data_IF_414732710269
#
_entry.id   IF_414732710269
#
_cell.length_a   1.000
_cell.length_b   1.000
_cell.length_c   1.000
_cell.angle_alpha   90.00
_cell.angle_beta   90.00
_cell.angle_gamma   90.00
#
_symmetry.space_group_name_H-M   'P 1'
#
loop_
_entity.id
_entity.type
_entity.pdbx_description
1 polymer ?
#
# COMPACT_ATOMS: atom_id res chain seq x y z
N UNK A 1 9.82 -38.76 35.37
CA UNK A 1 9.88 -38.00 33.88
C UNK A 1 8.92 -37.36 33.73
N UNK A 2 9.35 -35.96 32.81
CA UNK A 2 8.09 -35.44 32.27
C UNK A 2 6.89 -35.74 31.76
N UNK A 3 6.03 -35.35 31.74
CA UNK A 3 4.77 -36.23 31.13
C UNK A 3 5.18 -36.31 29.69
N UNK A 4 5.78 -35.03 29.22
CA UNK A 4 6.28 -34.86 27.66
C UNK A 4 6.86 -36.07 27.06
N UNK A 5 7.87 -36.48 28.10
CA UNK A 5 8.73 -37.54 27.58
C UNK A 5 7.97 -38.89 27.37
N UNK A 6 7.00 -39.11 27.86
CA UNK A 6 6.09 -39.93 27.81
C UNK A 6 4.94 -39.57 26.81
N UNK A 7 4.60 -39.19 26.41
CA UNK A 7 3.80 -38.55 24.91
C UNK A 7 4.34 -38.64 23.90
N UNK A 8 6.00 -38.17 23.52
CA UNK A 8 6.76 -37.98 22.34
C UNK A 8 6.83 -39.72 22.56
N UNK A 9 7.27 -40.96 23.59
CA UNK A 9 7.57 -42.01 23.09
C UNK A 9 6.35 -42.87 22.69
N UNK A 10 5.39 -42.38 22.91
CA UNK A 10 3.83 -43.32 22.77
C UNK A 10 3.68 -42.61 20.84
N UNK A 11 3.91 -41.31 20.69
CA UNK A 11 3.94 -41.24 19.33
C UNK A 11 4.70 -41.41 18.30
N UNK A 12 6.59 -41.82 18.80
CA UNK A 12 7.50 -42.75 17.99
C UNK A 12 6.89 -44.22 18.35
N UNK A 13 6.08 -44.55 19.12
CA UNK A 13 5.87 -46.41 18.91
C UNK A 13 4.82 -46.69 17.86
N UNK A 14 3.87 -45.34 17.28
CA UNK A 14 2.82 -45.21 16.66
C UNK A 14 3.22 -45.13 15.13
N UNK A 15 4.93 -45.25 14.86
CA UNK A 15 5.41 -44.52 13.92
C UNK A 15 5.03 -43.03 13.61
N UNK A 16 4.47 -42.05 14.57
CA UNK A 16 4.23 -40.55 13.65
C UNK A 16 5.43 -39.68 14.23
N UNK A 17 6.44 -39.87 13.70
CA UNK A 17 7.80 -39.41 14.09
C UNK A 17 7.50 -38.01 14.08
N UNK A 18 7.12 -37.34 12.88
CA UNK A 18 6.76 -35.84 12.49
C UNK A 18 5.76 -35.19 13.40
N UNK A 19 4.80 -35.82 14.30
CA UNK A 19 3.85 -35.64 15.05
C UNK A 19 4.85 -35.10 16.50
N UNK A 20 5.61 -35.94 16.69
CA UNK A 20 6.85 -36.03 18.11
C UNK A 20 7.62 -34.91 18.16
N UNK A 21 8.08 -34.79 16.62
CA UNK A 21 8.83 -33.73 16.47
C UNK A 21 8.44 -32.33 16.59
N UNK A 22 7.37 -32.39 16.20
CA UNK A 22 6.52 -30.90 16.30
C UNK A 22 5.95 -30.70 17.94
N UNK A 23 5.90 -31.74 18.82
CA UNK A 23 5.42 -31.70 20.22
C UNK A 23 6.85 -31.03 20.66
N UNK A 24 7.88 -31.47 20.74
CA UNK A 24 9.06 -31.26 21.02
C UNK A 24 9.91 -29.73 20.33
N UNK A 25 9.24 -29.21 19.52
CA UNK A 25 9.41 -28.28 19.13
C UNK A 25 8.84 -26.93 19.62
N UNK A 26 7.31 -27.05 20.16
CA UNK A 26 6.43 -26.24 20.55
C UNK A 26 7.03 -26.27 22.34
N UNK A 27 6.83 -27.35 22.86
CA UNK A 27 7.30 -27.81 24.46
C UNK A 27 8.39 -26.83 24.67
N UNK A 28 9.68 -26.99 24.22
CA UNK A 28 10.77 -26.95 24.76
C UNK A 28 11.17 -25.52 23.75
N UNK A 29 10.67 -25.25 22.70
CA UNK A 29 10.80 -23.97 21.95
C UNK A 29 12.05 -23.78 21.75
N UNK A 30 12.70 -24.83 21.30
CA UNK A 30 13.92 -25.44 20.37
C UNK A 30 13.85 -25.29 18.51
N UNK A 31 14.72 -25.10 18.25
CA UNK A 31 14.41 -25.91 16.68
C UNK A 31 13.96 -26.83 16.09
N UNK A 32 13.14 -26.70 14.74
CA UNK A 32 12.52 -28.27 14.09
C UNK A 32 13.84 -29.18 13.79
N UNK A 33 15.03 -28.85 13.47
CA UNK A 33 16.52 -29.18 12.98
C UNK A 33 16.61 -29.81 14.93
N UNK A 34 16.55 -29.00 15.85
CA UNK A 34 16.96 -29.93 17.11
C UNK A 34 15.98 -31.00 17.49
N UNK A 35 14.48 -30.53 17.79
CA UNK A 35 13.79 -31.61 17.77
C UNK A 35 13.77 -32.59 17.26
N UNK A 36 14.14 -32.56 15.83
CA UNK A 36 14.35 -34.31 15.38
C UNK A 36 15.48 -34.77 15.71
N UNK A 37 16.95 -33.88 15.90
CA UNK A 37 17.81 -34.61 16.58
C UNK A 37 17.72 -35.43 18.40
N UNK A 38 16.64 -34.65 18.96
CA UNK A 38 16.62 -35.15 20.14
C UNK A 38 15.30 -36.33 20.03
N UNK A 39 14.52 -36.32 19.03
CA UNK A 39 14.06 -37.61 18.53
C UNK A 39 15.12 -38.28 17.94
N UNK A 40 15.68 -38.34 16.98
CA UNK A 40 16.57 -39.62 16.37
C UNK A 40 17.43 -39.83 17.49
N UNK A 41 17.89 -39.38 18.75
CA UNK A 41 18.45 -39.54 19.89
C UNK A 41 17.72 -40.83 20.65
N UNK A 42 16.17 -40.62 20.86
CA UNK A 42 15.61 -41.14 21.50
C UNK A 42 15.60 -42.61 20.99
N UNK A 43 15.19 -42.78 19.59
CA UNK A 43 15.52 -43.97 18.85
C UNK A 43 16.51 -44.52 19.28
N UNK A 44 17.78 -44.22 19.44
CA UNK A 44 19.21 -44.72 19.61
C UNK A 44 19.67 -45.45 20.79
N UNK A 45 18.35 -45.36 21.95
CA UNK A 45 18.66 -45.82 23.15
C UNK A 45 19.57 -45.12 24.30
N UNK A 46 20.22 -43.61 23.93
CA UNK A 46 21.63 -43.26 25.15
C UNK A 46 20.44 -42.19 25.88
N UNK A 47 20.39 -42.61 26.96
CA UNK A 47 19.56 -41.41 27.65
C UNK A 47 20.43 -40.64 28.57
N UNK A 48 21.31 -40.27 28.24
CA UNK A 48 22.39 -39.31 28.69
C UNK A 48 22.47 -37.59 28.14
N UNK A 49 20.93 -37.02 28.36
CA UNK A 49 21.57 -35.72 27.66
C UNK A 49 22.02 -35.15 29.04
N UNK A 50 22.87 -34.46 29.00
CA UNK A 50 23.53 -33.36 29.65
C UNK A 50 23.31 -32.05 28.54
N UNK A 51 22.53 -30.71 28.44
CA UNK A 51 22.71 -29.52 27.78
C UNK A 51 23.89 -28.94 27.89
N UNK A 52 24.87 -28.98 26.63
CA UNK A 52 25.90 -28.34 26.79
C UNK A 52 25.56 -26.72 26.32
N UNK A 53 24.83 -26.47 25.95
CA UNK A 53 23.95 -25.08 26.07
C UNK A 53 23.16 -24.73 27.27
N UNK A 54 23.98 -24.25 28.07
CA UNK A 54 23.61 -23.06 29.49
C UNK A 54 24.34 -21.54 28.74
N UNK A 55 24.60 -21.47 27.41
CA UNK A 55 25.45 -20.39 27.40
C UNK A 55 24.49 -19.50 26.54
N UNK A 56 23.99 -18.31 27.76
CA UNK A 56 23.13 -17.00 27.64
C UNK A 56 23.54 -16.09 26.63
N UNK A 57 24.19 -16.39 25.45
CA UNK A 57 24.00 -15.70 24.35
C UNK A 57 25.47 -14.85 24.30
N UNK A 58 26.11 -14.85 23.08
CA UNK A 58 27.71 -14.61 22.40
C UNK A 58 27.64 -13.69 21.82
N UNK A 59 28.44 -13.04 21.62
CA UNK A 59 29.59 -11.67 21.33
C UNK A 59 30.70 -11.99 20.21
N UNK A 60 30.99 -11.67 18.96
CA UNK A 60 31.96 -11.88 18.20
C UNK A 60 32.34 -10.29 17.70
N UNK A 61 33.36 -9.93 17.77
CA UNK A 61 33.99 -8.58 17.49
C UNK A 61 34.78 -8.87 16.15
N UNK A 62 34.87 -8.19 15.18
CA UNK A 62 35.10 -8.40 14.01
C UNK A 62 36.00 -7.21 13.73
N UNK A 63 37.51 -7.23 13.54
CA UNK A 63 38.57 -6.49 13.04
C UNK A 63 39.57 -6.47 12.03
N UNK A 64 39.21 -5.63 10.75
CA UNK A 64 39.79 -5.86 9.08
C UNK A 64 39.33 -7.15 9.02
N UNK A 65 38.17 -7.59 9.06
CA UNK A 65 37.06 -9.28 8.77
C UNK A 65 38.35 -10.44 9.52
N UNK A 66 38.54 -9.91 9.99
CA UNK A 66 39.41 -11.45 11.13
C UNK A 66 38.37 -11.24 12.63
N UNK A 67 38.27 -12.04 13.46
CA UNK A 67 37.73 -12.33 14.60
C UNK A 67 38.85 -11.90 15.55
N UNK A 68 38.52 -10.90 16.50
CA UNK A 68 39.47 -10.73 17.48
C UNK A 68 39.23 -11.02 18.44
N UNK A 69 37.62 -10.86 19.50
CA UNK A 69 37.42 -11.16 20.38
C UNK A 69 36.21 -11.85 20.52
N UNK A 70 35.41 -12.74 21.21
CA UNK A 70 34.20 -13.39 21.36
C UNK A 70 34.20 -13.36 23.17
N UNK A 71 33.16 -13.41 23.50
CA UNK A 71 32.49 -13.24 24.52
C UNK A 71 31.10 -14.14 24.74
N UNK A 72 31.42 -15.00 25.79
CA UNK A 72 30.19 -15.59 26.12
C UNK A 72 29.38 -15.89 27.33
N UNK A 73 28.64 -15.98 27.86
CA UNK A 73 27.64 -15.52 29.08
C UNK A 73 27.34 -17.04 29.25
N UNK A 74 27.60 -17.75 30.37
CA UNK A 74 27.28 -18.82 31.41
C UNK A 74 26.64 -18.93 32.72
N UNK A 75 26.38 -19.68 33.16
CA UNK A 75 25.26 -19.65 34.66
C UNK A 75 26.46 -18.87 35.77
N UNK A 76 27.63 -18.93 35.49
CA UNK A 76 29.26 -18.16 36.15
C UNK A 76 29.33 -17.11 35.70
N UNK A 77 28.85 -16.33 34.73
CA UNK A 77 29.25 -14.96 34.39
C UNK A 77 29.19 -14.97 32.61
N UNK A 78 30.61 -13.96 32.58
CA UNK A 78 30.69 -13.36 30.83
C UNK A 78 31.72 -13.68 31.28
N UNK A 79 31.51 -14.47 30.08
CA UNK A 79 33.55 -14.88 29.50
C UNK A 79 34.02 -14.99 28.54
N UNK A 80 35.41 -14.59 28.33
CA UNK A 80 36.02 -14.46 27.03
C UNK A 80 36.92 -15.39 26.70
N UNK A 81 36.09 -16.39 25.55
CA UNK A 81 36.96 -17.28 25.06
C UNK A 81 38.28 -16.93 24.11
N UNK A 82 39.31 -17.83 24.57
CA UNK A 82 40.63 -17.71 24.07
C UNK A 82 40.54 -18.51 22.81
N UNK A 83 41.49 -17.65 21.30
CA UNK A 83 41.32 -18.27 20.16
C UNK A 83 42.09 -19.62 20.23
N UNK A 84 41.03 -19.99 19.30
CA UNK A 84 41.28 -21.61 18.94
C UNK A 84 40.88 -22.61 20.16
N UNK A 85 40.20 -22.07 21.34
CA UNK A 85 40.23 -22.91 22.34
C UNK A 85 38.15 -23.81 21.24
N UNK A 86 37.73 -25.10 22.56
CA UNK A 86 36.73 -25.59 21.78
C UNK A 86 35.72 -25.07 21.84
N UNK A 87 35.40 -23.76 23.00
CA UNK A 87 34.54 -22.36 22.93
C UNK A 87 34.41 -21.75 21.48
N UNK A 88 35.53 -21.55 21.64
CA UNK A 88 35.59 -20.44 20.20
C UNK A 88 35.17 -21.09 19.05
N UNK A 89 35.59 -22.05 18.63
CA UNK A 89 35.50 -22.70 17.43
C UNK A 89 33.89 -23.32 17.31
N UNK A 90 33.59 -23.68 18.51
CA UNK A 90 31.63 -24.19 18.41
C UNK A 90 31.31 -22.84 18.26
N UNK A 91 31.13 -21.37 19.15
CA UNK A 91 30.70 -20.85 18.68
C UNK A 91 30.98 -19.95 17.30
N UNK A 92 32.23 -20.07 16.48
CA UNK A 92 32.12 -19.94 15.26
C UNK A 92 31.62 -20.24 14.30
N UNK A 93 31.34 -21.45 14.32
CA UNK A 93 30.79 -22.88 13.72
C UNK A 93 28.85 -22.62 14.02
N UNK A 94 28.33 -22.35 14.92
CA UNK A 94 27.22 -21.63 15.43
C UNK A 94 26.70 -20.19 14.66
N UNK A 95 28.29 -19.73 14.41
CA UNK A 95 27.74 -18.23 14.14
C UNK A 95 27.97 -18.67 12.36
N UNK A 96 28.45 -20.12 11.86
CA UNK A 96 28.11 -19.78 10.48
C UNK A 96 27.09 -20.07 9.76
N UNK A 97 26.45 -21.09 11.51
CA UNK A 97 25.18 -21.90 10.87
C UNK A 97 24.08 -20.79 10.98
N UNK A 98 24.15 -20.45 11.70
CA UNK A 98 23.09 -19.36 11.98
C UNK A 98 22.94 -18.28 11.09
N UNK A 99 23.95 -17.77 10.38
CA UNK A 99 24.45 -16.44 9.23
C UNK A 99 23.53 -17.28 8.36
N UNK A 100 22.74 -18.20 8.12
CA UNK A 100 21.34 -18.71 7.35
C UNK A 100 19.79 -18.30 8.39
N UNK A 101 20.08 -17.50 9.17
CA UNK A 101 18.75 -17.44 10.12
C UNK A 101 18.25 -16.49 11.19
N UNK A 102 19.86 -16.02 12.10
CA UNK A 102 20.44 -14.74 13.02
C UNK A 102 20.61 -13.71 12.26
N UNK A 103 20.38 -12.84 11.55
CA UNK A 103 20.22 -11.14 11.55
C UNK A 103 20.66 -10.54 12.89
N UNK A 104 21.93 -9.68 13.34
CA UNK A 104 22.04 -9.47 14.62
C UNK A 104 20.91 -8.44 14.87
N UNK A 105 20.09 -8.56 16.53
CA UNK A 105 19.50 -7.53 17.22
C UNK A 105 20.69 -6.87 17.38
N UNK A 106 20.73 -5.60 16.50
CA UNK A 106 21.08 -4.30 17.25
C UNK A 106 20.41 -3.36 16.20
N UNK A 107 19.93 -2.11 16.86
CA UNK A 107 19.66 -1.18 16.13
C UNK A 107 17.85 -1.10 16.50
N UNK A 108 17.19 -0.82 17.10
CA UNK A 108 16.03 0.50 17.13
C UNK A 108 16.57 1.63 16.76
N UNK A 109 16.88 1.52 15.57
CA UNK A 109 17.09 2.23 14.77
C UNK A 109 16.83 2.66 13.32
N UNK A 110 16.18 1.62 12.91
CA UNK A 110 15.88 0.92 11.31
C UNK A 110 14.16 1.98 10.60
N UNK A 111 13.63 2.90 11.54
CA UNK A 111 12.50 3.62 10.73
C UNK A 111 13.13 4.21 9.39
N UNK A 112 14.83 4.74 9.44
CA UNK A 112 14.88 5.77 8.94
C UNK A 112 15.40 5.48 7.34
N UNK A 113 15.76 3.58 6.88
CA UNK A 113 16.73 3.11 6.29
C UNK A 113 15.44 2.54 5.14
N UNK A 114 14.09 2.53 5.42
CA UNK A 114 12.65 2.00 4.89
C UNK A 114 12.21 2.69 3.92
N UNK A 115 11.65 4.03 4.48
CA UNK A 115 11.73 5.08 3.26
C UNK A 115 12.80 5.12 2.38
N UNK A 116 13.99 5.41 2.69
CA UNK A 116 14.88 5.48 1.81
C UNK A 116 15.34 4.38 1.05
N UNK A 117 14.84 3.45 1.10
CA UNK A 117 15.09 2.34 0.03
C UNK A 117 13.68 2.70 -0.61
N UNK A 118 12.82 2.83 -0.24
CA UNK A 118 11.47 3.26 -1.30
C UNK A 118 11.70 4.19 -2.28
N UNK A 119 12.18 5.22 -1.60
CA UNK A 119 12.56 6.46 -2.30
C UNK A 119 14.00 6.01 -3.26
N UNK A 120 14.57 5.69 -3.07
CA UNK A 120 16.07 5.05 -3.53
C UNK A 120 15.72 4.96 -5.73
N UNK A 121 14.38 3.75 -5.69
CA UNK A 121 14.06 3.41 -7.07
C UNK A 121 13.77 5.22 -7.89
N UNK A 122 14.73 5.84 -8.75
CA UNK A 122 14.72 6.42 -9.86
C UNK A 122 13.08 6.65 -10.09
N UNK A 123 11.97 5.59 -10.65
CA UNK A 123 10.76 5.55 -10.69
C UNK A 123 9.45 6.30 -9.76
N UNK A 124 10.06 5.55 -8.53
CA UNK A 124 9.11 6.19 -7.60
C UNK A 124 9.04 7.45 -7.40
N UNK A 125 10.63 8.26 -7.63
CA UNK A 125 10.61 9.55 -7.79
C UNK A 125 10.21 10.20 -8.61
N UNK A 126 10.07 9.75 -9.56
CA UNK A 126 8.88 10.37 -10.96
C UNK A 126 7.23 10.52 -10.64
N UNK A 127 6.93 9.17 -10.22
CA UNK A 127 5.88 9.29 -10.02
C UNK A 127 4.89 9.91 -9.01
N UNK A 128 5.46 10.02 -7.65
CA UNK A 128 5.74 10.94 -6.45
C UNK A 128 5.62 11.91 -7.28
N UNK A 129 6.67 12.79 -7.97
CA UNK A 129 6.47 14.06 -7.76
C UNK A 129 5.46 14.42 -9.13
N UNK A 130 4.96 13.55 -10.25
CA UNK A 130 4.17 13.78 -11.52
C UNK A 130 2.83 14.02 -10.42
N UNK A 131 2.16 12.78 -9.42
CA UNK A 131 1.65 13.01 -8.48
C UNK A 131 1.80 14.51 -7.61
N UNK A 132 2.22 15.00 -7.02
CA UNK A 132 2.58 16.22 -6.39
C UNK A 132 2.40 17.19 -7.47
N UNK A 133 2.76 17.31 -8.56
CA UNK A 133 2.74 18.16 -9.58
C UNK A 133 0.50 17.95 -9.93
N UNK A 134 0.24 16.90 -10.42
CA UNK A 134 -1.13 17.13 -10.13
C UNK A 134 -1.59 17.47 -9.13
N UNK A 135 -1.67 17.27 -7.83
CA UNK A 135 -1.80 17.86 -6.69
C UNK A 135 -1.45 19.24 -6.44
N UNK A 136 -0.69 19.99 -7.00
CA UNK A 136 -0.33 21.34 -6.94
C UNK A 136 -1.63 22.15 -8.09
N UNK A 137 -1.61 21.69 -9.64
CA UNK A 137 -2.73 21.70 -10.52
C UNK A 137 -4.16 21.69 -10.47
N UNK A 138 -4.56 20.55 -9.78
CA UNK A 138 -5.57 20.39 -8.95
C UNK A 138 -5.85 21.38 -7.63
N UNK A 139 -4.94 21.65 -7.08
CA UNK A 139 -5.50 22.49 -6.25
C UNK A 139 -5.11 24.26 -6.08
N UNK A 140 -4.51 24.44 -7.59
CA UNK A 140 -4.49 25.76 -8.58
C UNK A 140 -5.90 25.57 -9.16
N UNK A 141 -6.26 25.00 -9.59
CA UNK A 141 -7.98 24.55 -10.28
C UNK A 141 -8.90 24.86 -9.68
N UNK A 142 -8.66 24.40 -8.19
CA UNK A 142 -9.18 24.59 -7.14
C UNK A 142 -9.63 25.79 -6.38
N UNK A 143 -8.65 26.35 -6.13
CA UNK A 143 -8.46 28.05 -5.36
C UNK A 143 -8.29 29.04 -6.50
N UNK A 144 -7.74 28.89 -6.88
CA UNK A 144 -7.83 30.12 -9.01
C UNK A 144 -9.55 30.21 -9.03
N UNK A 145 -10.13 29.53 -9.39
CA UNK A 145 -11.84 29.84 -9.42
C UNK A 145 -12.61 30.12 -8.77
N UNK A 146 -12.14 30.06 -7.24
CA UNK A 146 -13.13 30.30 -5.85
C UNK A 146 -12.61 31.92 -5.75
N UNK A 147 -11.07 32.23 -5.88
CA UNK A 147 -10.78 33.51 -5.87
C UNK A 147 -10.63 34.49 -6.90
N UNK A 148 -10.89 34.01 -8.52
CA UNK A 148 -11.01 34.61 -9.72
C UNK A 148 -12.46 35.01 -10.05
N UNK A 149 -13.59 34.40 -9.71
CA UNK A 149 -15.04 33.83 -10.20
C UNK A 149 -15.00 33.00 -11.68
N UNK A 150 -13.79 32.27 -12.10
CA UNK A 150 -13.11 31.57 -13.01
C UNK A 150 -13.92 30.79 -13.54
N UNK A 151 -14.43 30.17 -14.65
CA UNK A 151 -15.14 28.92 -14.45
C UNK A 151 -14.90 27.99 -14.67
N UNK A 152 -14.52 26.75 -13.43
CA UNK A 152 -13.48 25.93 -14.14
C UNK A 152 -14.30 24.39 -14.00
N UNK A 153 -15.72 24.40 -14.16
CA UNK A 153 -16.33 22.91 -14.49
C UNK A 153 -16.70 22.95 -15.25
N UNK A 154 -16.92 23.94 -16.72
CA UNK A 154 -17.41 24.26 -18.16
C UNK A 154 -16.32 24.30 -19.26
N UNK A 155 -16.53 23.66 -19.91
CA UNK A 155 -15.69 23.96 -20.93
C UNK A 155 -14.37 23.36 -21.07
N UNK A 156 -12.70 23.53 -21.64
CA UNK A 156 -11.58 23.65 -21.28
C UNK A 156 -11.35 22.71 -20.18
N UNK A 157 -11.41 23.91 -19.33
CA UNK A 157 -11.26 23.75 -17.62
C UNK A 157 -11.95 22.37 -17.19
N UNK A 158 -12.59 22.11 -17.57
CA UNK A 158 -13.61 21.18 -17.29
C UNK A 158 -13.13 19.44 -17.68
N UNK A 159 -12.61 19.58 -18.73
CA UNK A 159 -11.66 18.49 -19.26
C UNK A 159 -10.55 18.77 -18.43
N UNK A 160 -9.68 19.09 -18.40
CA UNK A 160 -8.31 19.74 -17.72
C UNK A 160 -8.47 18.98 -16.53
N UNK A 161 -9.28 19.22 -15.99
CA UNK A 161 -9.82 18.73 -14.50
C UNK A 161 -9.78 17.15 -14.57
N UNK A 162 -10.62 16.69 -15.62
CA UNK A 162 -10.75 15.30 -15.90
C UNK A 162 -9.71 14.51 -16.13
N UNK A 163 -8.82 15.14 -17.07
CA UNK A 163 -7.68 14.64 -17.96
C UNK A 163 -6.50 14.54 -16.36
N UNK A 164 -6.53 15.56 -15.64
CA UNK A 164 -6.07 15.41 -14.23
C UNK A 164 -6.00 14.77 -13.28
N UNK A 165 -7.66 14.53 -12.77
CA UNK A 165 -7.93 13.65 -12.37
C UNK A 165 -7.48 11.82 -12.75
N UNK A 166 -7.45 11.48 -13.85
CA UNK A 166 -7.32 10.19 -14.34
C UNK A 166 -5.91 10.14 -14.21
N UNK A 167 -5.07 11.13 -13.79
CA UNK A 167 -3.26 11.00 -14.78
C UNK A 167 -2.85 10.50 -12.63
N UNK A 168 -3.98 11.75 -12.23
CA UNK A 168 -3.44 11.40 -10.82
C UNK A 168 -3.84 9.93 -10.33
N UNK A 169 -4.90 9.33 -10.43
CA UNK A 169 -5.40 8.20 -10.07
C UNK A 169 -4.40 7.00 -11.02
N UNK A 170 -3.64 7.47 -12.31
CA UNK A 170 -3.26 6.18 -12.63
C UNK A 170 -1.71 6.37 -11.80
N UNK A 171 -1.08 7.48 -11.39
CA UNK A 171 0.13 7.63 -10.92
C UNK A 171 -0.38 7.41 -8.81
N UNK A 172 -1.59 6.92 -8.01
CA UNK A 172 -1.77 6.51 -7.03
C UNK A 172 -2.18 4.88 -7.27
N UNK A 173 -2.37 4.32 -8.17
CA UNK A 173 -2.46 3.13 -8.71
C UNK A 173 -1.22 2.15 -9.22
N UNK A 174 -0.42 3.17 -9.45
CA UNK A 174 1.33 2.62 -9.44
C UNK A 174 1.77 2.56 -8.32
N UNK A 175 1.69 3.85 -7.69
CA UNK A 175 2.05 3.83 -5.95
C UNK A 175 1.52 2.50 -5.24
N UNK A 176 0.49 2.12 -5.34
CA UNK A 176 -0.54 0.92 -4.54
C UNK A 176 0.11 -0.25 -5.45
N UNK A 177 0.73 -0.37 -6.44
CA UNK A 177 1.38 -2.00 -6.85
C UNK A 177 2.88 -1.81 -6.25
N UNK A 178 3.51 -0.73 -6.68
CA UNK A 178 4.93 -0.58 -5.65
C UNK A 178 4.57 -0.99 -4.47
N UNK A 179 3.90 -0.34 -3.79
CA UNK A 179 3.71 -0.88 -2.03
C UNK A 179 3.55 -2.27 -1.94
N UNK A 180 2.19 -2.72 -2.86
CA UNK A 180 1.78 -4.15 -2.61
C UNK A 180 3.08 -4.99 -2.50
N UNK A 181 4.17 -4.85 -3.69
CA UNK A 181 5.53 -6.21 -3.95
C UNK A 181 6.30 -5.98 -2.57
N UNK A 182 5.74 -5.04 -1.81
CA UNK A 182 6.93 -5.37 -0.69
C UNK A 182 6.65 -6.26 0.19
N UNK A 183 7.65 -7.37 0.06
CA UNK A 183 8.07 -8.53 0.82
C UNK A 183 8.44 -8.31 2.45
N UNK A 184 8.23 -6.91 3.37
CA UNK A 184 8.21 -6.76 4.13
C UNK A 184 7.23 -6.40 5.09
N UNK A 185 6.09 -6.10 4.36
CA UNK A 185 4.77 -5.88 5.25
C UNK A 185 4.06 -7.39 5.45
N UNK A 186 2.91 -7.04 6.82
CA UNK A 186 1.92 -8.30 6.75
C UNK A 186 0.85 -8.46 5.76
N UNK A 187 0.45 -9.90 5.62
CA UNK A 187 -0.44 -10.28 4.12
C UNK A 187 -1.47 -8.99 4.72
N UNK A 188 -2.39 -8.84 5.50
CA UNK A 188 -3.03 -7.58 5.53
C UNK A 188 -2.99 -6.52 4.87
N UNK A 189 -1.84 -5.71 4.81
CA UNK A 189 -1.48 -4.48 4.33
C UNK A 189 -0.98 -4.57 2.94
N UNK A 190 -0.73 -5.75 2.22
CA UNK A 190 -0.87 -5.73 1.31
C UNK A 190 -2.21 -5.82 0.41
N UNK A 191 -2.82 -6.47 1.18
CA UNK A 191 -4.41 -6.57 0.82
C UNK A 191 -5.23 -5.21 0.48
N UNK A 192 -4.99 -4.27 1.39
CA UNK A 192 -5.24 -3.26 1.65
C UNK A 192 -5.24 -2.08 0.25
N UNK A 193 -4.05 -2.47 0.03
CA UNK A 193 -2.70 -1.87 -1.65
C UNK A 193 -3.58 -2.71 -2.76
N UNK A 194 -3.84 -3.53 -2.79
CA UNK A 194 -4.51 -4.43 -3.85
C UNK A 194 -5.89 -4.20 -3.93
N UNK A 195 -6.44 -4.00 -3.29
CA UNK A 195 -8.12 -3.07 -2.66
C UNK A 195 -8.41 -1.82 -3.70
N UNK A 196 -7.08 -1.54 -3.09
CA UNK A 196 -7.48 0.20 -3.65
C UNK A 196 -6.69 0.55 -4.86
N UNK A 197 -5.75 -0.07 -5.45
CA UNK A 197 -5.47 -0.27 -6.73
C UNK A 197 -6.47 -0.44 -7.93
N UNK A 198 -7.39 -1.58 -7.47
CA UNK A 198 -8.32 -2.55 -8.40
C UNK A 198 -9.08 -1.10 -8.34
N UNK A 199 -9.60 -0.36 -7.15
CA UNK A 199 -11.01 0.36 -7.49
C UNK A 199 -9.91 1.55 -8.40
N UNK A 200 -8.97 1.99 -7.93
CA UNK A 200 -8.44 3.03 -9.28
C UNK A 200 -8.61 3.19 -10.75
N UNK A 201 -8.48 1.70 -10.61
CA UNK A 201 -8.27 1.18 -11.94
C UNK A 201 -9.38 0.99 -12.75
N UNK A 202 -10.47 0.34 -11.95
CA UNK A 202 -11.51 0.72 -12.30
C UNK A 202 -12.17 1.64 -13.13
N UNK A 203 -11.73 3.28 -11.85
CA UNK A 203 -12.30 4.64 -12.04
C UNK A 203 -11.48 4.81 -13.37
N UNK A 204 -10.28 4.63 -13.92
CA UNK A 204 -9.69 5.11 -14.55
C UNK A 204 -10.52 4.43 -16.20
N UNK A 205 -10.45 3.27 -16.07
CA UNK A 205 -10.91 2.25 -17.25
C UNK A 205 -12.81 3.13 -17.52
N UNK A 206 -13.24 3.53 -16.78
CA UNK A 206 -14.97 4.20 -17.26
C UNK A 206 -14.70 5.30 -17.18
N UNK A 207 -13.86 6.32 -16.68
CA UNK A 207 -13.43 7.47 -16.88
C UNK A 207 -12.82 8.00 -17.76
N UNK A 208 -11.25 7.05 -18.56
CA UNK A 208 -10.73 7.05 -19.48
C UNK A 208 -11.54 6.30 -20.61
N UNK A 209 -12.70 5.68 -20.62
CA UNK A 209 -13.40 5.24 -21.91
C UNK A 209 -14.21 6.37 -21.82
N UNK A 210 -15.11 6.83 -21.08
CA UNK A 210 -15.98 7.71 -21.31
C UNK A 210 -15.00 9.14 -22.22
N UNK A 211 -14.14 9.64 -21.67
CA UNK A 211 -13.34 10.23 -22.33
C UNK A 211 -12.91 10.71 -23.75
N UNK A 212 -12.44 8.92 -23.96
CA UNK A 212 -11.82 8.24 -25.17
C UNK A 212 -13.06 8.48 -26.15
N UNK A 213 -14.61 8.22 -25.71
CA UNK A 213 -15.48 7.89 -26.90
C UNK A 213 -15.62 9.69 -27.15
N UNK A 214 -15.51 10.50 -25.85
CA UNK A 214 -16.00 12.08 -26.55
C UNK A 214 -15.16 12.60 -27.55
N UNK A 215 -13.63 12.41 -27.12
CA UNK A 215 -12.17 12.81 -27.81
C UNK A 215 -12.15 12.59 -29.35
N UNK A 216 -12.50 10.76 -29.73
CA UNK A 216 -12.40 10.50 -30.84
C UNK A 216 -13.44 10.81 -31.78
N UNK A 217 -14.95 9.97 -31.02
CA UNK A 217 -15.58 10.41 -32.08
C UNK A 217 -16.46 11.92 -32.15
N UNK A 218 -15.72 12.36 -31.18
CA UNK A 218 -16.34 14.37 -31.19
C UNK A 218 -18.00 14.33 -30.95
N UNK A 219 -18.72 13.77 -30.28
CA UNK A 219 -19.79 13.31 -30.37
C UNK A 219 -20.26 14.87 -29.06
N UNK A 220 -19.86 15.74 -29.63
CA UNK A 220 -20.30 17.12 -29.05
C UNK A 220 -22.10 17.22 -29.13
N UNK A 221 -22.69 17.89 -28.12
CA UNK A 221 -24.08 17.47 -28.52
C UNK A 221 -25.28 19.04 -28.36
N UNK A 222 -25.83 19.52 -29.18
CA UNK A 222 -26.66 20.94 -28.55
C UNK A 222 -27.83 20.27 -28.26
N UNK A 223 -28.38 20.90 -26.92
CA UNK A 223 -29.35 20.71 -26.44
C UNK A 223 -30.15 22.57 -26.54
N UNK A 224 -31.77 22.43 -26.67
CA UNK A 224 -32.19 23.86 -26.62
C UNK A 224 -33.42 23.16 -25.46
N UNK A 225 -33.76 24.17 -24.88
CA UNK A 225 -35.17 23.80 -23.58
C UNK A 225 -35.29 24.26 -22.63
N UNK A 226 -35.68 23.86 -21.77
CA UNK A 226 -36.16 23.86 -20.81
C UNK A 226 -34.90 23.43 -19.74
N UNK A 227 -34.79 24.07 -18.58
CA UNK A 227 -33.51 23.21 -17.81
C UNK A 227 -34.10 23.55 -16.11
N UNK A 228 -33.50 22.93 -15.29
CA UNK A 228 -33.31 23.17 -13.69
C UNK A 228 -32.35 23.13 -13.33
N UNK A 229 -32.47 24.21 -12.60
CA UNK A 229 -31.11 24.60 -11.71
C UNK A 229 -31.37 24.32 -10.17
N UNK A 230 -30.16 23.30 -9.20
CA UNK A 230 -30.23 22.98 -8.09
C UNK A 230 -28.92 23.18 -7.48
N UNK A 231 -29.00 23.72 -6.29
CA UNK A 231 -27.75 23.79 -5.22
C UNK A 231 -27.75 22.86 -4.43
N UNK A 232 -26.33 22.29 -4.19
CA UNK A 232 -26.20 21.29 -3.39
C UNK A 232 -25.30 21.95 -1.54
N UNK A 233 -25.39 22.35 -0.84
CA UNK A 233 -24.83 23.03 0.21
C UNK A 233 -24.43 21.38 1.25
N UNK A 234 -23.25 22.00 1.03
CA UNK A 234 -22.19 20.50 1.81
C UNK A 234 -21.45 21.21 3.09
N UNK A 235 -21.47 20.63 4.37
CA UNK A 235 -21.11 21.26 5.59
C UNK A 235 -20.01 21.78 5.69
N UNK A 236 -19.21 21.15 4.84
CA UNK A 236 -17.56 21.63 5.30
C UNK A 236 -16.35 22.05 3.71
N UNK A 237 -17.62 21.70 2.55
CA UNK A 237 -16.89 22.26 1.40
C UNK A 237 -17.59 23.17 0.66
N UNK A 238 -17.48 24.11 -0.29
CA UNK A 238 -17.82 24.82 -1.52
C UNK A 238 -19.43 24.12 -1.98
N UNK A 239 -20.51 25.12 -1.94
CA UNK A 239 -21.55 24.93 -2.75
C UNK A 239 -21.50 24.22 -4.09
N UNK A 240 -22.32 23.20 -4.67
CA UNK A 240 -22.09 22.90 -5.94
C UNK A 240 -23.37 22.85 -6.78
N UNK A 241 -23.49 23.81 -7.96
CA UNK A 241 -24.60 24.57 -8.58
C UNK A 241 -24.32 23.63 -9.51
N UNK A 242 -25.71 22.93 -9.86
CA UNK A 242 -25.82 22.07 -11.24
C UNK A 242 -27.19 22.16 -12.05
N UNK A 243 -27.05 22.02 -13.06
CA UNK A 243 -28.17 22.39 -14.33
C UNK A 243 -28.37 20.82 -14.89
N UNK A 244 -29.65 21.01 -14.68
CA UNK A 244 -30.36 19.63 -15.19
C UNK A 244 -31.40 20.02 -16.79
N UNK A 245 -31.35 18.96 -17.75
CA UNK A 245 -32.39 19.75 -19.08
C UNK A 245 -33.24 18.35 -19.24
N UNK A 246 -34.69 18.65 -20.08
CA UNK A 246 -35.37 17.63 -20.67
C UNK A 246 -34.44 17.02 -21.48
N UNK A 247 -33.84 15.98 -22.07
CA UNK A 247 -33.16 15.33 -23.22
C UNK A 247 -32.07 15.06 -22.77
N UNK A 248 -31.47 15.38 -21.50
CA UNK A 248 -30.08 14.51 -21.01
C UNK A 248 -29.92 12.99 -21.25
N UNK A 249 -28.89 12.69 -22.04
CA UNK A 249 -28.87 10.91 -22.65
C UNK A 249 -28.31 10.43 -21.65
N UNK A 250 -27.70 10.87 -20.95
CA UNK A 250 -26.65 10.28 -19.84
C UNK A 250 -26.88 9.06 -18.68
N UNK A 251 -26.62 8.19 -19.15
CA UNK A 251 -27.15 6.75 -18.21
C UNK A 251 -26.98 6.82 -16.33
N UNK A 252 -26.08 7.63 -16.02
CA UNK A 252 -25.95 7.27 -14.73
C UNK A 252 -25.99 8.91 -13.77
N UNK A 253 -25.66 9.34 -14.33
CA UNK A 253 -25.84 11.23 -13.67
C UNK A 253 -26.35 12.34 -14.81
N UNK A 254 -27.69 12.99 -14.49
CA UNK A 254 -28.39 14.13 -15.40
C UNK A 254 -27.89 15.79 -14.47
N UNK A 255 -27.16 15.49 -13.38
CA UNK A 255 -26.87 16.53 -13.13
C UNK A 255 -25.18 17.17 -13.42
N UNK A 256 -24.98 17.85 -13.93
CA UNK A 256 -24.50 18.66 -14.74
C UNK A 256 -23.33 20.15 -13.88
N UNK A 257 -22.67 19.99 -13.02
CA UNK A 257 -21.79 20.79 -12.48
C UNK A 257 -21.64 22.41 -13.54
N UNK A 258 -22.51 22.95 -13.00
CA UNK A 258 -21.97 24.59 -13.29
C UNK A 258 -21.25 25.41 -12.65
N UNK A 259 -20.88 26.61 -13.21
CA UNK A 259 -20.16 27.68 -12.43
C UNK A 259 -21.05 28.25 -11.67
N UNK A 260 -21.24 29.26 -10.83
CA UNK A 260 -21.57 29.91 -9.77
C UNK A 260 -22.01 31.42 -10.73
N UNK A 261 -21.49 31.88 -11.19
CA UNK A 261 -21.63 32.91 -12.64
C UNK A 261 -22.93 32.45 -13.80
N UNK A 262 -22.37 31.26 -14.14
CA UNK A 262 -23.82 30.75 -15.24
C UNK A 262 -25.28 30.52 -14.60
N UNK A 263 -24.76 29.59 -13.21
CA UNK A 263 -26.11 29.51 -12.09
C UNK A 263 -26.61 31.02 -12.27
N UNK A 264 -26.07 32.15 -11.65
CA UNK A 264 -26.76 33.50 -11.06
C UNK A 264 -27.27 34.18 -12.46
N UNK A 265 -26.47 33.73 -13.66
CA UNK A 265 -27.27 34.39 -15.08
C UNK A 265 -28.91 33.74 -15.30
N UNK A 266 -28.90 32.34 -14.76
CA UNK A 266 -29.51 31.65 -15.38
C UNK A 266 -31.02 31.40 -14.87
N UNK A 267 -30.62 31.79 -13.53
CA UNK A 267 -31.82 32.59 -12.75
C UNK A 267 -32.52 33.40 -13.73
N UNK A 268 -32.27 34.28 -14.55
CA UNK A 268 -33.13 35.06 -15.06
C UNK A 268 -33.78 34.35 -16.68
N UNK A 269 -33.48 33.15 -17.14
CA UNK A 269 -33.78 32.53 -17.69
C UNK A 269 -34.37 31.63 -17.75
N UNK A 270 -35.62 31.46 -19.11
CA UNK A 270 -36.06 30.11 -19.29
C UNK A 270 -36.11 29.13 -19.86
N UNK A 271 -35.29 29.64 -20.78
CA UNK A 271 -34.74 28.24 -21.71
C UNK A 271 -33.35 28.66 -21.93
N UNK A 272 -32.75 27.38 -22.75
CA UNK A 272 -31.15 28.02 -22.45
C UNK A 272 -30.37 26.60 -23.39
N UNK A 273 -29.40 27.28 -24.65
CA UNK A 273 -28.64 26.42 -25.47
C UNK A 273 -27.79 25.54 -24.33
N UNK A 274 -27.51 24.65 -24.33
CA UNK A 274 -26.43 23.87 -23.78
C UNK A 274 -25.48 22.96 -24.52
N UNK A 275 -24.31 23.24 -24.98
CA UNK A 275 -23.58 22.23 -25.70
C UNK A 275 -22.66 21.78 -25.31
N UNK A 276 -22.78 20.22 -25.01
CA UNK A 276 -22.13 19.24 -24.11
C UNK A 276 -21.46 18.20 -24.94
N UNK A 277 -20.08 17.63 -24.29
CA UNK A 277 -19.90 16.28 -24.30
C UNK A 277 -20.68 15.15 -24.18
N UNK A 278 -21.23 13.78 -24.80
CA UNK A 278 -22.57 13.50 -24.62
C UNK A 278 -22.08 11.95 -23.57
N UNK A 279 -20.53 11.95 -23.89
CA UNK A 279 -20.48 10.41 -22.70
C UNK A 279 -19.76 11.04 -21.31
N UNK A 280 -19.11 11.72 -21.28
CA UNK A 280 -18.37 12.72 -19.97
C UNK A 280 -19.74 13.58 -19.16
N UNK A 281 -20.36 13.56 -20.40
CA UNK A 281 -21.22 14.78 -19.53
C UNK A 281 -20.81 16.44 -19.19
N UNK A 282 -19.52 16.33 -19.67
CA UNK A 282 -19.02 17.74 -19.34
C UNK A 282 -20.00 18.79 -20.59
N UNK A 283 -20.23 19.75 -19.48
CA UNK A 283 -20.88 20.98 -20.48
C UNK A 283 -19.74 21.58 -20.97
N UNK A 284 -19.57 22.08 -21.84
CA UNK A 284 -19.00 22.88 -23.04
C UNK A 284 -19.16 24.06 -22.88
N UNK A 285 -20.78 24.36 -23.31
CA UNK A 285 -20.96 25.73 -23.12
C UNK A 285 -22.47 26.10 -23.07
N UNK A 286 -22.50 27.37 -22.63
CA UNK A 286 -23.98 27.26 -21.91
C UNK A 286 -24.46 28.58 -22.56
N UNK A 287 -25.51 28.98 -23.36
CA UNK A 287 -26.26 30.61 -23.85
C UNK A 287 -27.18 30.43 -23.38
N UNK A 288 -28.31 31.40 -22.65
CA UNK A 288 -29.16 31.68 -22.14
C UNK A 288 -30.02 32.11 -23.57
N UNK A 289 -30.95 32.38 -23.65
CA UNK A 289 -32.07 32.38 -24.98
C UNK A 289 -33.19 32.86 -24.55
N UNK A 290 -33.92 32.68 -23.87
CA UNK A 290 -35.59 33.51 -23.86
C UNK A 290 -35.33 34.00 -21.92
N UNK A 291 -35.74 35.08 -22.11
CA UNK A 291 -35.47 35.79 -20.14
C UNK A 291 -37.16 35.13 -19.87
N UNK A 292 -37.14 35.29 -18.89
CA UNK A 292 -38.50 34.91 -17.72
C UNK A 292 -38.98 36.37 -17.63
#
# INVERSE_FOLDING_TARGET
MSNLDEEVRQLLHKGKNIEAVLLVHKSKGCTLSEAKKYIDKLNSGDCSWKNPHNNCGWNIEYKDGKVEHITYKDDTGIHTATPGSPEWTAILMEATQTGNGKSSHTESGNKKNLLQRILDSQFVWLYISLALLCLLTLFILYIYPSYFGLHTREGYWGLILHITTILLSACMAYLCYTWMRQKEERWYSRLKYLVMGLVLIFIIGIWGYDLALDLIEHDVRNYEGTFSLRVHTHYKRSDDYTITWEGDTLSSDRQHNISYAHFKELEQYRTVRVTYWRHTGLVWSIEPLEKK
#
